data_IF_256614142969
#
_entry.id   IF_256614142969
#
_cell.length_a   1.000
_cell.length_b   1.000
_cell.length_c   1.000
_cell.angle_alpha   90.00
_cell.angle_beta   90.00
_cell.angle_gamma   90.00
#
_symmetry.space_group_name_H-M   'P 1'
#
loop_
_entity.id
_entity.type
_entity.pdbx_description
1 polymer ?
#
# COMPACT_ATOMS: atom_id res chain seq x y z
N UNK A 1 62.34 7.91 -76.73
CA UNK A 1 60.87 8.40 -76.64
C UNK A 1 61.15 8.77 -74.85
N UNK A 2 61.16 10.22 -75.00
CA UNK A 2 60.40 11.02 -73.97
C UNK A 2 60.78 10.39 -72.49
N UNK A 3 62.31 10.93 -71.95
CA UNK A 3 61.84 11.92 -70.90
C UNK A 3 61.40 12.51 -69.56
N UNK A 4 62.28 11.90 -68.57
CA UNK A 4 61.86 12.86 -67.21
C UNK A 4 62.75 14.40 -66.63
N UNK A 5 62.04 14.98 -65.98
CA UNK A 5 61.30 15.13 -65.09
C UNK A 5 60.77 17.05 -64.36
N UNK A 6 59.74 16.87 -64.19
CA UNK A 6 59.34 18.51 -63.82
C UNK A 6 58.20 18.36 -62.73
N UNK A 7 58.36 18.69 -61.18
CA UNK A 7 57.64 19.48 -60.95
C UNK A 7 56.24 20.06 -61.26
N UNK A 8 55.05 19.16 -59.71
CA UNK A 8 53.63 19.86 -59.48
C UNK A 8 53.63 19.53 -58.04
N UNK A 9 53.74 20.43 -57.19
CA UNK A 9 53.49 20.38 -56.23
C UNK A 9 51.86 20.13 -56.24
N UNK A 10 51.91 19.26 -54.70
CA UNK A 10 50.95 18.37 -53.90
C UNK A 10 50.09 19.48 -53.11
N UNK A 11 48.52 19.82 -53.55
CA UNK A 11 47.61 20.30 -52.90
C UNK A 11 46.97 19.76 -51.80
N UNK A 12 47.40 19.82 -50.54
CA UNK A 12 47.04 19.07 -49.32
C UNK A 12 45.77 19.64 -48.89
N UNK A 13 44.27 19.13 -49.99
CA UNK A 13 42.79 19.74 -49.41
C UNK A 13 42.35 19.42 -47.77
N UNK A 14 43.13 19.36 -46.87
CA UNK A 14 42.71 19.39 -45.80
C UNK A 14 41.10 19.71 -45.46
N UNK A 15 40.10 18.78 -45.45
CA UNK A 15 39.17 18.62 -44.64
C UNK A 15 38.83 18.73 -43.49
N UNK A 16 38.73 19.97 -42.55
CA UNK A 16 38.71 19.81 -40.99
C UNK A 16 37.25 19.42 -40.97
N UNK A 17 37.52 18.26 -40.05
CA UNK A 17 36.10 17.41 -39.69
C UNK A 17 35.88 17.83 -38.55
N UNK A 18 34.77 18.96 -38.75
CA UNK A 18 34.16 19.45 -37.78
C UNK A 18 33.14 18.48 -36.44
N UNK A 19 33.70 18.02 -35.53
CA UNK A 19 33.16 17.29 -34.54
C UNK A 19 32.47 18.09 -33.87
N UNK A 20 31.02 17.72 -33.89
CA UNK A 20 30.17 18.61 -33.17
C UNK A 20 30.34 18.35 -31.50
N UNK A 21 30.72 18.95 -30.77
CA UNK A 21 31.11 18.80 -29.93
C UNK A 21 29.78 18.51 -29.02
N UNK A 22 29.61 16.94 -28.56
CA UNK A 22 28.13 17.08 -28.03
C UNK A 22 28.55 17.87 -26.48
N UNK A 23 27.41 18.47 -26.03
CA UNK A 23 27.46 19.56 -24.97
C UNK A 23 27.27 18.46 -23.89
N UNK A 24 28.26 18.09 -23.11
CA UNK A 24 27.71 17.29 -21.81
C UNK A 24 26.53 17.22 -21.17
N UNK A 25 25.66 16.51 -21.02
CA UNK A 25 24.40 16.81 -19.99
C UNK A 25 25.02 17.70 -18.61
N UNK A 26 24.19 18.33 -18.22
CA UNK A 26 24.53 18.82 -16.58
C UNK A 26 24.11 18.07 -16.08
N UNK A 27 24.91 17.50 -14.84
CA UNK A 27 25.03 16.80 -13.67
C UNK A 27 24.07 17.11 -12.78
N UNK A 28 23.04 15.99 -12.63
CA UNK A 28 21.93 16.08 -11.63
C UNK A 28 22.00 16.48 -10.52
N UNK A 29 21.22 16.91 -9.77
CA UNK A 29 21.70 17.77 -7.85
C UNK A 29 20.83 17.21 -7.26
N UNK A 30 21.02 17.23 -6.81
CA UNK A 30 19.80 17.22 -5.24
C UNK A 30 19.81 18.28 -4.24
N UNK A 31 18.73 18.90 -3.83
CA UNK A 31 18.58 20.02 -2.85
C UNK A 31 17.52 19.30 -2.00
N UNK A 32 17.66 19.80 -0.31
CA UNK A 32 16.28 19.56 0.52
C UNK A 32 17.16 21.00 1.40
N UNK A 33 15.28 21.59 1.05
CA UNK A 33 15.33 22.87 1.54
C UNK A 33 16.04 24.17 1.54
N UNK A 34 15.93 23.71 -0.43
CA UNK A 34 16.98 24.84 -1.20
C UNK A 34 18.11 24.79 -0.38
N UNK A 35 18.65 24.12 0.21
CA UNK A 35 20.52 23.43 0.64
C UNK A 35 20.77 22.07 -0.50
N UNK A 36 22.04 22.35 -1.38
CA UNK A 36 22.50 21.24 -1.92
C UNK A 36 23.07 20.44 -0.83
N UNK A 37 22.50 19.15 -1.32
CA UNK A 37 23.07 17.68 -0.57
C UNK A 37 24.69 17.52 -1.12
N UNK A 38 25.26 17.00 0.14
CA UNK A 38 26.83 17.10 -0.80
C UNK A 38 26.63 15.60 -0.93
N UNK A 39 27.14 15.30 -1.75
CA UNK A 39 27.29 13.79 -2.05
C UNK A 39 28.60 12.92 -2.20
N UNK A 40 29.22 12.43 -1.61
CA UNK A 40 30.59 11.66 -1.34
C UNK A 40 31.00 10.68 -2.05
N UNK A 41 30.36 9.83 -2.43
CA UNK A 41 30.65 8.12 -2.76
C UNK A 41 30.03 8.66 -4.03
N UNK A 42 29.37 8.99 -4.74
CA UNK A 42 28.67 8.49 -6.03
C UNK A 42 28.06 10.09 -6.50
N UNK A 43 27.22 10.03 -7.50
CA UNK A 43 26.14 11.46 -8.63
C UNK A 43 25.43 10.72 -8.78
N UNK A 44 23.87 11.39 -8.09
CA UNK A 44 22.62 10.97 -8.92
C UNK A 44 22.70 10.61 -10.43
N UNK A 45 21.49 9.37 -10.23
CA UNK A 45 21.47 8.50 -11.93
C UNK A 45 20.13 8.86 -12.16
N UNK A 46 19.92 9.27 -13.42
CA UNK A 46 18.59 9.23 -13.85
C UNK A 46 18.16 7.94 -15.02
N UNK A 47 17.74 6.66 -14.39
CA UNK A 47 17.67 5.62 -15.13
C UNK A 47 15.87 5.55 -16.60
N UNK A 48 15.68 6.53 -16.81
CA UNK A 48 14.71 6.62 -17.08
C UNK A 48 13.13 6.92 -16.74
N UNK A 49 13.63 6.17 -15.54
CA UNK A 49 11.91 5.80 -14.72
C UNK A 49 11.92 6.68 -13.29
N UNK A 50 13.43 6.44 -12.81
CA UNK A 50 13.34 7.14 -11.19
C UNK A 50 14.57 8.13 -11.84
N UNK A 51 15.03 8.82 -10.65
CA UNK A 51 16.62 9.45 -9.74
C UNK A 51 16.47 8.32 -8.67
N UNK A 52 17.86 8.08 -9.38
CA UNK A 52 18.43 6.73 -8.13
C UNK A 52 19.79 8.21 -7.39
N UNK A 53 19.49 7.78 -6.24
CA UNK A 53 20.43 8.74 -5.48
C UNK A 53 21.81 7.52 -4.92
N UNK A 54 22.78 7.54 -4.07
CA UNK A 54 23.29 7.23 -3.45
C UNK A 54 22.70 6.92 -1.65
N UNK A 55 22.57 6.20 -1.24
CA UNK A 55 21.42 5.79 -0.03
C UNK A 55 22.03 6.12 0.84
N UNK A 56 23.66 6.15 1.29
CA UNK A 56 23.71 7.18 2.89
C UNK A 56 23.46 8.56 2.72
N UNK A 57 23.96 9.46 2.34
CA UNK A 57 23.65 10.61 2.26
C UNK A 57 22.22 11.38 2.03
N UNK A 58 21.28 10.67 1.50
CA UNK A 58 20.13 11.30 2.19
C UNK A 58 19.24 10.79 2.86
N UNK A 59 19.66 9.14 3.52
CA UNK A 59 19.15 8.72 4.57
C UNK A 59 19.75 9.38 5.51
N UNK A 60 20.66 9.61 6.12
CA UNK A 60 21.35 10.33 6.63
C UNK A 60 20.51 11.69 6.99
N UNK A 61 20.68 12.61 5.63
CA UNK A 61 20.37 13.90 5.67
C UNK A 61 18.80 13.87 6.05
N UNK A 62 18.05 13.04 5.87
CA UNK A 62 16.49 12.68 6.28
C UNK A 62 16.02 12.29 7.85
N UNK A 63 16.98 12.06 8.35
CA UNK A 63 17.25 11.73 10.19
C UNK A 63 17.40 10.28 10.10
N UNK A 64 17.20 9.28 8.97
CA UNK A 64 16.93 7.58 9.15
C UNK A 64 18.58 7.24 9.66
N UNK A 65 18.12 6.34 10.45
CA UNK A 65 19.43 5.09 10.73
C UNK A 65 19.09 3.76 9.87
N UNK A 66 20.50 3.11 9.16
CA UNK A 66 20.60 2.52 7.73
C UNK A 66 20.85 0.92 8.50
N UNK A 67 20.06 -0.22 8.47
CA UNK A 67 20.81 -1.19 8.57
C UNK A 67 20.74 -1.71 7.03
N UNK A 68 22.13 -2.29 6.56
CA UNK A 68 22.07 -3.26 5.30
C UNK A 68 22.28 -5.08 5.57
N UNK A 69 21.25 -5.73 5.30
CA UNK A 69 21.61 -7.35 5.28
C UNK A 69 22.13 -7.37 3.91
N UNK A 70 23.67 -8.01 4.06
CA UNK A 70 24.32 -7.89 2.82
C UNK A 70 23.54 -10.07 2.44
N UNK A 71 23.22 -10.82 3.28
CA UNK A 71 22.66 -12.03 2.84
C UNK A 71 21.46 -11.77 2.27
N UNK A 72 20.57 -10.98 2.53
CA UNK A 72 18.99 -10.93 1.91
C UNK A 72 19.51 -9.32 1.01
N UNK A 73 20.59 -8.98 0.95
CA UNK A 73 20.40 -7.81 -0.27
C UNK A 73 19.43 -6.80 0.10
N UNK A 74 18.93 -6.65 1.58
CA UNK A 74 17.89 -5.77 2.34
C UNK A 74 18.35 -4.48 2.86
N UNK A 75 18.04 -3.00 2.65
CA UNK A 75 18.02 -1.93 3.14
C UNK A 75 17.02 -1.72 4.41
N UNK A 76 16.98 -1.84 5.72
CA UNK A 76 16.09 -1.20 6.55
C UNK A 76 16.61 -0.03 6.99
N UNK A 77 15.76 0.99 6.80
CA UNK A 77 15.89 2.25 7.09
C UNK A 77 14.75 2.50 8.55
N UNK A 78 15.31 3.25 9.54
CA UNK A 78 14.17 3.23 10.54
C UNK A 78 14.39 4.75 11.33
N UNK A 79 13.07 5.61 11.55
CA UNK A 79 13.28 6.51 12.17
C UNK A 79 11.89 6.31 13.32
N UNK A 80 11.36 7.34 14.43
CA UNK A 80 10.41 6.74 15.37
C UNK A 80 9.15 6.94 14.36
N UNK A 81 7.91 5.68 14.53
CA UNK A 81 7.14 5.55 14.00
C UNK A 81 7.11 4.72 12.27
N UNK A 82 8.43 4.91 12.02
CA UNK A 82 8.81 4.66 10.62
C UNK A 82 9.35 3.93 10.17
N UNK A 83 9.39 2.71 9.44
CA UNK A 83 10.38 1.46 8.80
C UNK A 83 10.18 1.34 7.20
N UNK A 84 11.21 1.99 6.91
CA UNK A 84 11.42 1.73 5.29
C UNK A 84 12.25 0.25 5.05
N UNK A 85 11.73 -0.65 4.08
CA UNK A 85 12.35 -1.62 3.75
C UNK A 85 12.66 -1.64 2.24
N UNK A 86 13.69 -1.85 1.91
CA UNK A 86 14.22 -1.96 0.19
C UNK A 86 15.16 -2.78 -0.14
N UNK A 87 14.95 -4.05 -1.00
CA UNK A 87 16.08 -4.43 -1.43
C UNK A 87 16.41 -4.73 -2.62
N UNK A 88 17.69 -4.78 -3.23
CA UNK A 88 18.26 -5.01 -4.17
C UNK A 88 17.92 -5.64 -5.40
N UNK A 89 17.46 -5.17 -6.18
CA UNK A 89 16.65 -5.72 -7.77
C UNK A 89 15.60 -5.84 -7.54
N UNK A 90 14.90 -6.08 -6.33
CA UNK A 90 13.21 -5.98 -6.36
C UNK A 90 12.14 -4.52 -6.56
N UNK A 91 11.67 -4.24 -7.26
CA UNK A 91 10.52 -3.32 -7.23
C UNK A 91 9.20 -3.57 -6.59
N UNK A 92 9.23 -4.07 -5.03
CA UNK A 92 8.61 -4.23 -3.94
C UNK A 92 9.53 -3.82 -2.81
N UNK A 93 9.07 -2.38 -2.30
CA UNK A 93 9.07 -2.05 -1.19
C UNK A 93 8.41 -2.14 -0.50
N UNK A 94 8.75 -1.89 1.08
CA UNK A 94 7.46 -1.55 2.25
C UNK A 94 7.90 -0.22 2.86
N UNK A 95 6.72 0.16 3.56
CA UNK A 95 6.71 1.23 4.90
C UNK A 95 5.63 1.10 5.26
N UNK A 96 6.62 0.79 6.68
CA UNK A 96 5.74 0.28 7.70
C UNK A 96 5.17 -1.30 7.84
N UNK A 97 5.41 -2.05 6.73
CA UNK A 97 5.21 -3.33 6.12
C UNK A 97 4.26 -3.46 5.34
N UNK A 98 3.30 -2.25 5.13
CA UNK A 98 2.56 -2.52 3.69
C UNK A 98 4.02 -2.22 2.25
N UNK A 99 3.70 -3.19 1.63
CA UNK A 99 4.59 -3.52 0.51
C UNK A 99 3.86 -2.29 -0.39
N UNK A 100 4.90 -1.43 -1.17
CA UNK A 100 4.73 -0.43 -2.13
C UNK A 100 5.37 -0.63 -3.07
N UNK A 101 5.32 -0.69 -4.43
CA UNK A 101 5.82 -0.98 -5.72
C UNK A 101 6.64 0.09 -5.90
N UNK A 102 8.10 0.06 -6.55
CA UNK A 102 8.80 0.75 -6.90
C UNK A 102 8.81 1.59 -8.18
N UNK A 103 8.92 2.31 -9.26
CA UNK A 103 9.47 2.60 -10.51
C UNK A 103 10.47 1.67 -11.00
N UNK A 104 11.55 1.93 -10.45
CA UNK A 104 12.60 1.61 -10.53
C UNK A 104 13.41 1.00 -8.79
N UNK A 105 13.78 -0.63 -9.01
CA UNK A 105 14.53 -1.54 -7.88
C UNK A 105 15.95 -0.61 -7.32
N UNK A 106 15.94 -1.20 -6.21
CA UNK A 106 17.61 -0.37 -5.58
C UNK A 106 18.43 -1.10 -6.49
N UNK A 107 19.97 -1.27 -6.41
CA UNK A 107 20.86 -1.35 -7.09
C UNK A 107 21.74 -0.87 -6.81
N UNK A 108 23.39 -2.20 -6.91
CA UNK A 108 24.45 -2.03 -6.62
C UNK A 108 25.18 -1.11 -7.85
N UNK A 109 25.76 -0.42 -7.61
CA UNK A 109 27.11 0.13 -8.55
C UNK A 109 28.23 0.65 -7.98
N UNK A 110 29.52 -0.33 -8.59
CA UNK A 110 31.11 -0.05 -8.03
C UNK A 110 30.43 0.21 -6.41
N UNK A 111 29.69 -1.13 -5.90
CA UNK A 111 30.07 -0.93 -4.41
C UNK A 111 29.35 0.21 -3.49
N UNK A 112 28.44 0.96 -4.47
CA UNK A 112 27.56 1.65 -3.59
C UNK A 112 26.20 1.54 -3.85
N UNK A 113 25.71 1.50 -3.21
CA UNK A 113 23.54 1.33 -3.00
C UNK A 113 23.46 2.64 -3.45
N UNK A 114 22.13 2.64 -4.80
CA UNK A 114 21.58 3.42 -5.31
C UNK A 114 20.21 2.94 -5.04
N UNK A 115 19.26 4.06 -4.55
CA UNK A 115 17.62 3.84 -4.35
C UNK A 115 16.73 5.23 -4.86
N UNK A 116 15.81 4.79 -5.32
CA UNK A 116 14.84 5.70 -5.56
C UNK A 116 14.20 6.88 -4.76
N UNK A 117 14.94 8.05 -5.16
CA UNK A 117 14.97 9.32 -4.13
C UNK A 117 13.58 9.53 -3.68
N UNK A 118 12.60 9.75 -4.50
CA UNK A 118 11.28 10.13 -4.13
C UNK A 118 10.95 9.09 -3.00
N UNK A 119 10.75 8.04 -3.25
CA UNK A 119 10.10 6.88 -2.15
C UNK A 119 10.94 7.18 -1.17
N UNK A 120 11.94 7.11 -0.66
CA UNK A 120 12.80 7.30 0.75
C UNK A 120 12.14 8.87 0.77
N UNK A 121 12.33 9.98 0.14
CA UNK A 121 11.64 11.35 0.79
C UNK A 121 10.58 11.35 1.38
N UNK A 122 9.42 10.97 0.28
CA UNK A 122 7.89 11.19 0.43
C UNK A 122 7.89 10.08 1.86
N UNK A 123 8.52 8.37 1.71
CA UNK A 123 8.16 7.99 3.11
C UNK A 123 8.23 8.50 4.30
N UNK A 124 9.44 9.70 4.57
CA UNK A 124 9.65 10.59 5.24
C UNK A 124 9.00 11.95 5.72
N UNK A 125 7.86 11.52 4.62
CA UNK A 125 7.38 13.10 4.70
C UNK A 125 7.19 14.28 3.78
N UNK A 126 8.58 14.60 3.19
CA UNK A 126 9.01 15.27 2.28
C UNK A 126 8.23 15.41 1.05
N UNK A 127 8.27 16.39 0.32
CA UNK A 127 8.15 16.48 -1.13
C UNK A 127 9.29 16.92 -2.33
N UNK A 128 8.78 15.74 -3.49
CA UNK A 128 9.55 15.39 -3.88
C UNK A 128 9.41 16.16 -5.53
N UNK A 129 9.62 17.51 -6.40
CA UNK A 129 9.76 18.03 -7.53
C UNK A 129 11.36 17.38 -8.32
N UNK A 130 10.87 16.52 -9.69
CA UNK A 130 11.86 17.31 -10.38
C UNK A 130 11.63 18.17 -11.64
N UNK A 131 12.77 19.30 -11.32
CA UNK A 131 13.29 20.49 -12.30
C UNK A 131 13.90 19.59 -13.17
N UNK A 132 13.32 19.59 -14.58
CA UNK A 132 14.10 19.12 -15.65
C UNK A 132 14.56 20.39 -16.47
N UNK A 133 14.63 21.73 -16.12
CA UNK A 133 15.18 22.40 -16.54
C UNK A 133 16.74 22.96 -16.16
N UNK A 134 16.94 22.83 -15.11
CA UNK A 134 17.85 22.91 -13.80
C UNK A 134 18.64 21.42 -13.97
N UNK A 135 17.92 20.16 -14.12
CA UNK A 135 18.19 18.96 -13.77
C UNK A 135 18.45 18.79 -12.22
N UNK A 136 17.66 19.06 -11.46
CA UNK A 136 17.58 19.38 -10.39
C UNK A 136 16.46 18.49 -9.46
N UNK A 137 16.45 17.73 -8.59
CA UNK A 137 15.89 17.32 -7.54
C UNK A 137 15.31 17.60 -6.36
N UNK A 138 14.20 19.04 -5.93
CA UNK A 138 13.78 19.63 -4.90
C UNK A 138 13.57 18.49 -3.93
N UNK A 139 14.03 18.69 -2.82
CA UNK A 139 13.27 17.77 -1.98
C UNK A 139 12.91 19.19 -0.66
N UNK A 140 11.78 19.44 -0.68
CA UNK A 140 10.99 20.07 0.92
C UNK A 140 10.77 19.54 1.86
N UNK A 141 11.24 19.50 3.10
CA UNK A 141 10.42 19.61 4.33
C UNK A 141 9.47 20.27 4.81
N UNK A 142 8.05 19.62 4.91
CA UNK A 142 7.22 20.40 5.74
C UNK A 142 7.72 20.71 6.36
N UNK A 143 8.18 21.88 6.87
CA UNK A 143 8.03 22.75 8.27
C UNK A 143 7.29 22.71 8.91
N UNK A 144 7.37 23.00 10.22
CA UNK A 144 5.82 22.83 11.08
C UNK A 144 5.50 24.51 10.84
N UNK A 145 4.50 24.67 9.82
CA UNK A 145 4.01 25.79 9.71
C UNK A 145 2.19 25.75 10.73
N UNK A 146 1.96 27.05 11.42
CA UNK A 146 0.25 27.00 11.55
C UNK A 146 -0.50 26.16 10.50
N UNK A 147 -0.05 26.08 9.33
CA UNK A 147 -1.10 25.30 8.42
C UNK A 147 -0.66 23.53 9.04
N UNK A 148 0.59 22.95 8.74
CA UNK A 148 0.68 21.80 9.14
C UNK A 148 0.12 21.79 10.67
N UNK A 149 0.49 22.47 11.69
CA UNK A 149 0.12 22.08 13.14
C UNK A 149 -1.55 21.64 12.86
N UNK A 150 -2.25 22.94 12.40
CA UNK A 150 -3.82 22.64 12.45
C UNK A 150 -4.40 21.03 11.68
N UNK A 151 -3.45 20.76 11.10
CA UNK A 151 -4.06 19.38 10.33
C UNK A 151 -3.50 18.49 11.19
N UNK A 152 -2.37 18.48 11.62
CA UNK A 152 -2.07 17.29 12.95
C UNK A 152 -3.13 17.23 14.19
N UNK A 153 -3.71 18.69 14.28
CA UNK A 153 -4.46 18.54 15.23
C UNK A 153 -5.94 18.32 15.11
N UNK A 154 -6.14 18.16 13.97
CA UNK A 154 -7.55 17.75 13.02
C UNK A 154 -7.13 16.19 13.16
N UNK A 155 -6.59 15.38 12.78
CA UNK A 155 -5.78 14.50 13.36
C UNK A 155 -5.84 13.53 14.28
N UNK A 156 -5.67 14.38 15.33
CA UNK A 156 -5.38 13.90 16.95
C UNK A 156 -6.66 14.09 17.15
N UNK A 157 -7.58 14.70 16.87
CA UNK A 157 -9.21 14.70 17.24
C UNK A 157 -9.79 13.91 16.61
N UNK A 158 -9.51 13.47 15.30
CA UNK A 158 -9.97 12.41 14.82
C UNK A 158 -10.17 10.85 15.54
N UNK A 159 -8.27 11.06 15.93
CA UNK A 159 -8.06 9.43 16.60
C UNK A 159 -8.64 9.51 17.84
N UNK A 160 -8.80 10.52 18.66
CA UNK A 160 -9.62 10.67 19.81
C UNK A 160 -11.14 10.40 19.70
N UNK A 161 -11.84 10.97 18.88
CA UNK A 161 -13.54 10.71 18.31
C UNK A 161 -13.50 9.38 18.19
N UNK A 162 -12.80 8.52 17.00
CA UNK A 162 -12.91 7.33 17.18
C UNK A 162 -12.44 6.82 18.24
N UNK A 163 -11.66 6.74 19.07
CA UNK A 163 -11.18 5.73 20.15
C UNK A 163 -12.02 5.85 21.70
N UNK A 164 -12.80 7.42 21.25
CA UNK A 164 -13.90 7.31 22.49
C UNK A 164 -15.38 7.41 22.11
N UNK A 165 -15.33 6.96 20.73
CA UNK A 165 -16.61 5.89 20.18
C UNK A 165 -17.37 7.18 20.25
N UNK A 166 -16.83 8.77 19.87
CA UNK A 166 -17.27 10.12 20.10
C UNK A 166 -18.11 10.15 18.61
N UNK A 167 -19.56 9.51 18.92
CA UNK A 167 -20.53 10.01 17.19
C UNK A 167 -20.16 11.09 17.04
N UNK A 168 -20.71 12.27 18.03
CA UNK A 168 -21.10 13.93 17.31
C UNK A 168 -19.92 14.85 17.34
N UNK A 169 -18.67 13.97 17.79
CA UNK A 169 -17.06 14.44 17.47
C UNK A 169 -16.62 13.88 16.34
N UNK A 170 -17.33 12.52 15.99
CA UNK A 170 -16.33 12.02 15.00
C UNK A 170 -17.24 12.73 13.60
N UNK A 171 -18.51 12.43 13.92
CA UNK A 171 -19.54 13.29 12.62
C UNK A 171 -19.26 14.89 12.26
N UNK A 172 -18.84 15.21 13.60
CA UNK A 172 -18.24 16.74 13.29
C UNK A 172 -17.19 16.90 12.43
N UNK A 173 -16.12 15.99 12.41
CA UNK A 173 -15.40 16.15 11.31
C UNK A 173 -15.69 15.75 10.15
N UNK A 174 -16.65 15.72 9.40
CA UNK A 174 -17.13 15.51 8.65
C UNK A 174 -17.62 16.83 7.73
N UNK A 175 -17.28 17.02 6.87
CA UNK A 175 -18.12 17.74 5.77
C UNK A 175 -19.94 17.70 5.80
N UNK A 176 -20.52 18.56 5.82
CA UNK A 176 -22.13 18.53 5.37
C UNK A 176 -22.53 17.97 4.08
N UNK A 177 -21.71 18.19 2.68
CA UNK A 177 -21.94 17.93 1.38
C UNK A 177 -21.02 16.51 0.76
N UNK A 178 -20.03 16.22 1.95
CA UNK A 178 -19.02 15.10 1.51
C UNK A 178 -19.90 13.81 1.56
N UNK A 179 -20.04 12.92 0.56
CA UNK A 179 -20.34 11.40 1.11
C UNK A 179 -20.65 11.26 1.79
N UNK A 180 -19.93 10.90 2.42
CA UNK A 180 -19.34 10.68 4.34
C UNK A 180 -20.36 11.15 5.24
N UNK A 181 -20.92 12.07 4.85
CA UNK A 181 -22.01 12.91 5.79
C UNK A 181 -23.12 11.72 6.16
N UNK A 182 -23.25 10.36 5.21
CA UNK A 182 -24.50 9.73 5.39
C UNK A 182 -23.90 8.32 6.04
N UNK A 183 -23.05 8.11 6.49
CA UNK A 183 -22.22 6.92 6.83
C UNK A 183 -22.59 7.00 8.47
N UNK A 184 -23.03 8.12 9.19
CA UNK A 184 -23.67 7.99 10.23
C UNK A 184 -24.64 6.97 11.26
N UNK A 185 -25.48 6.59 10.74
CA UNK A 185 -26.48 5.03 11.15
C UNK A 185 -25.09 4.00 11.41
N UNK A 186 -24.43 3.79 10.00
CA UNK A 186 -23.70 2.76 10.10
C UNK A 186 -22.40 2.65 11.17
N UNK A 187 -21.97 4.25 11.42
CA UNK A 187 -20.90 4.32 12.46
C UNK A 187 -21.61 4.33 13.81
N UNK A 188 -23.02 4.68 13.89
CA UNK A 188 -23.45 3.79 15.41
C UNK A 188 -23.52 2.51 15.82
N UNK A 189 -23.74 2.12 14.42
CA UNK A 189 -23.91 0.16 14.80
C UNK A 189 -22.58 -0.13 15.02
N UNK A 190 -21.55 0.12 13.75
CA UNK A 190 -20.40 -0.06 14.58
C UNK A 190 -19.73 0.15 15.88
N UNK A 191 -19.88 1.59 16.64
CA UNK A 191 -19.54 1.56 17.63
C UNK A 191 -20.80 0.94 18.88
N UNK A 192 -21.28 0.20 18.77
CA UNK A 192 -22.18 -0.74 19.64
C UNK A 192 -21.78 -1.87 19.19
N UNK A 193 -21.24 -1.95 17.91
CA UNK A 193 -20.62 -4.13 17.80
C UNK A 193 -19.10 -4.13 18.25
N UNK A 194 -18.44 -3.00 18.16
CA UNK A 194 -17.12 -3.12 18.13
C UNK A 194 -16.05 -2.07 19.03
N UNK A 195 -15.76 -2.48 19.53
CA UNK A 195 -14.27 -1.47 20.83
C UNK A 195 -13.38 -1.58 19.93
N UNK A 196 -12.59 -0.46 19.49
CA UNK A 196 -11.77 -0.22 18.06
C UNK A 196 -10.55 0.82 18.53
N UNK A 197 -9.34 0.06 18.66
CA UNK A 197 -7.97 1.22 18.84
C UNK A 197 -7.99 1.55 17.03
N UNK A 198 -7.88 3.01 17.21
CA UNK A 198 -7.29 3.38 16.17
C UNK A 198 -6.10 4.48 15.92
N UNK A 199 -5.01 4.09 15.59
CA UNK A 199 -4.03 5.18 15.20
C UNK A 199 -3.52 5.83 13.76
N UNK A 200 -3.39 6.67 13.74
CA UNK A 200 -2.33 7.15 12.31
C UNK A 200 -0.97 6.68 12.34
N UNK A 201 -0.38 6.03 12.40
CA UNK A 201 0.86 5.90 12.16
C UNK A 201 1.63 6.71 11.41
N UNK A 202 1.36 7.36 10.00
CA UNK A 202 1.96 8.23 8.97
C UNK A 202 0.66 9.06 8.81
N UNK A 203 1.46 10.69 8.68
CA UNK A 203 0.53 11.65 8.27
C UNK A 203 1.89 12.66 7.34
N UNK A 204 1.35 12.72 6.27
CA UNK A 204 1.92 13.39 4.93
C UNK A 204 1.08 13.89 4.62
N UNK A 205 1.21 15.61 4.40
CA UNK A 205 0.46 16.81 3.53
C UNK A 205 1.44 16.46 2.24
N UNK A 206 0.29 16.43 1.22
CA UNK A 206 0.50 16.11 -0.03
C UNK A 206 0.34 17.70 -0.72
N UNK A 207 -0.46 17.92 -0.87
CA UNK A 207 -0.73 19.95 -1.12
C UNK A 207 -1.28 20.62 0.07
N UNK A 208 -1.62 21.76 -0.05
CA UNK A 208 -1.65 22.54 0.97
C UNK A 208 -1.81 24.30 0.38
N UNK A 209 -3.60 24.59 0.41
CA UNK A 209 -3.88 25.40 0.12
C UNK A 209 -4.57 25.94 1.43
N UNK A 210 -4.47 27.60 1.66
CA UNK A 210 -5.58 28.27 2.55
C UNK A 210 -6.78 27.80 3.02
N UNK A 211 -7.58 27.14 1.73
CA UNK A 211 -8.77 26.18 2.67
C UNK A 211 -8.82 25.08 2.09
N UNK A 212 -7.53 23.88 1.39
CA UNK A 212 -7.89 22.51 0.74
C UNK A 212 -6.49 22.24 1.62
N UNK A 213 -6.35 20.86 1.75
CA UNK A 213 -5.36 20.29 2.54
C UNK A 213 -5.71 18.69 1.20
N UNK A 214 -4.64 18.63 0.94
CA UNK A 214 -4.79 17.15 1.00
C UNK A 214 -3.63 16.36 1.26
N UNK A 215 -4.44 15.51 2.45
CA UNK A 215 -3.34 14.35 3.71
C UNK A 215 -3.47 12.64 3.14
N UNK A 216 -2.38 12.53 2.94
CA UNK A 216 -1.85 10.84 2.82
C UNK A 216 -1.98 10.42 4.42
N UNK A 217 -2.59 9.24 4.98
CA UNK A 217 -2.21 8.69 6.03
C UNK A 217 -2.03 7.26 5.85
N UNK A 218 -1.19 6.42 6.98
CA UNK A 218 -1.32 5.19 6.99
C UNK A 218 -2.12 5.13 8.27
N UNK A 219 -3.00 4.56 8.29
CA UNK A 219 -3.84 3.71 9.86
C UNK A 219 -3.87 2.91 10.43
N UNK A 220 -3.43 2.46 11.53
CA UNK A 220 -4.06 0.41 12.22
C UNK A 220 -5.31 1.13 12.81
N UNK A 221 -5.88 0.04 12.86
CA UNK A 221 -7.00 -0.28 13.57
C UNK A 221 -6.94 -1.16 13.86
N UNK A 222 -7.00 -1.83 15.60
CA UNK A 222 -7.13 -3.01 15.93
C UNK A 222 -8.31 -2.93 16.72
N UNK A 223 -8.66 -4.86 16.85
CA UNK A 223 -9.86 -4.92 17.63
C UNK A 223 -9.52 -4.77 19.55
N UNK A 224 -10.32 -4.37 19.46
CA UNK A 224 -10.05 -4.37 21.55
C UNK A 224 -11.49 -5.44 22.07
N UNK A 225 -12.38 -5.16 21.92
CA UNK A 225 -13.43 -6.18 21.76
C UNK A 225 -14.58 -5.93 20.82
N UNK A 226 -15.60 -7.27 20.93
CA UNK A 226 -16.38 -7.40 19.99
C UNK A 226 -16.24 -8.48 19.05
N UNK A 227 -17.14 -9.01 17.62
CA UNK A 227 -17.21 -9.86 17.34
C UNK A 227 -15.38 -10.55 16.29
N UNK A 228 -14.92 -10.91 16.03
CA UNK A 228 -13.88 -11.78 15.28
C UNK A 228 -13.48 -10.54 14.13
N UNK A 229 -12.80 -9.56 14.36
CA UNK A 229 -12.30 -8.62 12.69
C UNK A 229 -10.69 -8.71 13.20
N UNK A 230 -9.78 -9.18 12.37
CA UNK A 230 -8.36 -9.09 11.92
C UNK A 230 -7.88 -7.41 12.06
N UNK A 231 -6.96 -7.52 12.61
CA UNK A 231 -6.06 -6.17 12.32
C UNK A 231 -6.02 -5.71 11.06
N UNK A 232 -6.54 -4.12 10.80
CA UNK A 232 -5.78 -3.55 9.59
C UNK A 232 -5.06 -2.52 9.26
N UNK A 233 -4.67 -2.25 8.84
CA UNK A 233 -3.78 -1.01 7.89
C UNK A 233 -4.08 -0.38 7.11
N UNK A 234 -4.65 0.33 6.68
CA UNK A 234 -5.11 1.13 6.00
C UNK A 234 -4.43 2.21 4.79
N UNK A 235 -4.39 3.07 4.11
CA UNK A 235 -3.81 4.20 3.83
C UNK A 235 -4.56 5.04 2.75
N UNK A 236 -4.87 5.92 3.24
CA UNK A 236 -6.20 7.36 2.86
C UNK A 236 -5.26 7.95 1.60
N UNK A 237 -6.08 8.96 1.01
CA UNK A 237 -5.91 10.52 0.77
C UNK A 237 -6.83 11.04 1.05
N UNK A 238 -6.88 11.99 1.77
CA UNK A 238 -8.12 12.81 2.79
C UNK A 238 -7.83 13.91 1.88
N UNK A 239 -9.03 14.45 1.75
CA UNK A 239 -9.51 15.78 1.15
C UNK A 239 -10.51 17.01 2.11
N UNK A 240 -9.08 17.46 2.85
CA UNK A 240 -9.43 18.82 3.90
C UNK A 240 -10.17 19.92 3.67
N UNK A 241 -11.50 20.01 3.97
CA UNK A 241 -11.80 21.74 3.27
C UNK A 241 -11.92 22.57 4.53
N UNK A 242 -11.48 24.11 4.39
CA UNK A 242 -12.65 24.45 5.62
C UNK A 242 -13.19 25.82 5.26
N UNK A 243 -13.75 26.93 5.57
CA UNK A 243 -14.52 27.96 5.38
C UNK A 243 -13.64 29.32 6.13
N UNK A 244 -13.80 30.49 5.07
CA UNK A 244 -13.70 31.91 6.07
C UNK A 244 -14.29 31.90 7.19
N UNK A 245 -15.64 31.59 7.46
CA UNK A 245 -16.19 31.45 8.91
C UNK A 245 -16.30 30.51 9.62
N UNK A 246 -15.27 28.72 9.14
CA UNK A 246 -15.13 27.55 10.09
C UNK A 246 -14.00 27.70 9.92
N UNK A 247 -13.30 28.19 10.60
CA UNK A 247 -11.20 27.77 10.55
C UNK A 247 -10.90 26.59 10.91
N UNK A 248 -11.96 25.56 11.42
CA UNK A 248 -11.81 24.22 11.46
C UNK A 248 -11.75 22.99 10.28
N UNK A 249 -11.11 21.97 9.70
CA UNK A 249 -10.78 21.38 9.03
C UNK A 249 -11.65 20.08 8.83
N UNK A 250 -12.34 20.18 7.90
CA UNK A 250 -13.32 19.11 7.56
C UNK A 250 -13.14 18.10 6.67
N UNK A 251 -13.52 16.85 6.54
CA UNK A 251 -13.39 16.06 5.76
C UNK A 251 -14.30 16.22 4.14
N UNK A 252 -14.16 16.76 3.12
CA UNK A 252 -14.73 16.47 2.19
C UNK A 252 -14.95 15.18 1.48
N UNK A 253 -13.73 14.82 1.44
CA UNK A 253 -13.39 13.20 0.73
C UNK A 253 -12.71 12.81 0.97
N UNK A 254 -12.76 11.22 0.93
CA UNK A 254 -11.67 9.95 1.35
C UNK A 254 -11.14 8.92 0.59
N UNK A 255 -10.46 8.72 -0.20
CA UNK A 255 -9.85 7.50 -1.12
C UNK A 255 -9.30 6.67 -0.39
N UNK A 256 -9.40 5.09 -0.32
CA UNK A 256 -8.92 4.36 -0.21
C UNK A 256 -8.09 3.62 -1.04
N UNK A 257 -6.55 3.79 -0.69
CA UNK A 257 -5.15 3.60 -1.75
C UNK A 257 -4.68 2.20 -1.64
N UNK A 258 -4.78 1.30 -0.28
CA UNK A 258 -4.74 0.02 -0.17
C UNK A 258 -5.19 -0.31 1.13
N UNK A 259 -5.24 -1.47 1.56
CA UNK A 259 -5.32 -2.12 2.56
C UNK A 259 -4.80 -3.76 2.67
N UNK A 260 -4.70 -3.94 4.29
CA UNK A 260 -3.54 -4.90 4.74
C UNK A 260 -3.70 -5.14 6.02
N UNK A 261 -4.63 -6.38 5.96
CA UNK A 261 -4.88 -7.25 7.34
C UNK A 261 -4.08 -8.26 7.66
N UNK A 262 -4.04 -8.09 9.04
CA UNK A 262 -2.75 -9.25 9.84
C UNK A 262 -3.69 -9.62 11.27
N UNK A 263 -3.50 -11.22 11.19
CA UNK A 263 -4.09 -11.48 12.65
C UNK A 263 -3.72 -10.91 14.13
N UNK A 264 -4.88 -10.62 14.95
CA UNK A 264 -4.33 -10.19 16.40
C UNK A 264 -3.45 -11.33 17.04
N UNK A 265 -2.59 -10.44 17.62
CA UNK A 265 -1.85 -11.59 18.44
C UNK A 265 -2.13 -12.85 19.17
N UNK A 266 -1.72 -13.82 18.65
CA UNK A 266 -2.21 -14.83 19.66
C UNK A 266 -3.38 -15.63 18.80
N UNK A 267 -3.84 -14.91 17.54
CA UNK A 267 -4.89 -15.42 17.01
C UNK A 267 -5.13 -17.24 16.60
N UNK A 268 -3.62 -16.81 16.00
CA UNK A 268 -2.76 -18.36 15.23
C UNK A 268 -2.98 -19.80 17.18
N UNK A 269 -2.00 -19.15 17.90
CA UNK A 269 -1.53 -20.01 18.60
C UNK A 269 -2.70 -20.05 19.97
N UNK A 270 -3.75 -19.55 20.17
CA UNK A 270 -5.17 -19.32 20.82
C UNK A 270 -5.64 -20.85 20.86
N UNK A 271 -5.85 -21.68 21.60
CA UNK A 271 -6.82 -22.60 22.06
C UNK A 271 -8.47 -22.16 22.17
N UNK A 272 -8.67 -22.62 20.66
CA UNK A 272 -10.37 -22.45 20.77
C UNK A 272 -11.77 -23.69 20.61
N UNK A 273 -11.79 -23.76 21.49
CA UNK A 273 -12.68 -24.67 22.25
C UNK A 273 -14.32 -25.05 20.86
N UNK A 274 -14.53 -25.57 19.98
CA UNK A 274 -15.61 -25.43 19.24
C UNK A 274 -16.17 -27.18 19.24
N UNK A 275 -17.70 -27.21 19.43
CA UNK A 275 -18.06 -28.62 19.38
C UNK A 275 -17.66 -28.96 17.92
N UNK A 276 -17.95 -30.51 17.85
CA UNK A 276 -17.11 -31.00 16.85
C UNK A 276 -17.57 -30.59 15.38
N UNK A 277 -19.24 -30.72 15.67
CA UNK A 277 -20.33 -31.27 14.74
C UNK A 277 -20.28 -29.68 13.76
N UNK A 278 -20.35 -28.27 15.12
CA UNK A 278 -20.14 -27.28 14.20
C UNK A 278 -18.45 -26.85 13.46
N UNK A 279 -17.74 -27.37 14.20
CA UNK A 279 -16.30 -27.69 13.50
C UNK A 279 -15.99 -28.26 12.07
N UNK A 280 -16.84 -29.24 12.43
CA UNK A 280 -17.36 -30.04 10.57
C UNK A 280 -17.66 -29.11 9.55
N UNK A 281 -19.22 -28.63 10.17
CA UNK A 281 -20.19 -28.06 9.34
C UNK A 281 -19.60 -26.70 8.86
N UNK A 282 -18.99 -25.90 9.56
CA UNK A 282 -17.97 -24.85 9.02
C UNK A 282 -16.50 -24.72 8.38
N UNK A 283 -16.31 -26.06 8.59
CA UNK A 283 -15.14 -26.89 7.74
C UNK A 283 -16.21 -26.94 5.97
N UNK A 284 -17.26 -27.68 6.24
CA UNK A 284 -18.01 -27.63 5.01
C UNK A 284 -18.39 -27.33 4.33
N UNK A 285 -19.07 -26.01 4.83
CA UNK A 285 -19.49 -24.97 3.77
C UNK A 285 -18.29 -23.91 3.13
N UNK A 286 -17.35 -24.01 3.76
CA UNK A 286 -16.22 -23.41 2.81
C UNK A 286 -15.73 -24.38 1.91
N UNK A 287 -15.62 -25.58 2.32
CA UNK A 287 -15.23 -26.72 0.82
C UNK A 287 -16.05 -26.93 -0.13
N UNK A 288 -17.42 -26.58 0.04
CA UNK A 288 -18.78 -26.42 -0.59
C UNK A 288 -18.34 -25.39 -1.50
N UNK A 289 -18.15 -24.01 -0.59
CA UNK A 289 -17.91 -23.08 -1.65
C UNK A 289 -16.65 -22.99 -2.40
N UNK A 290 -15.58 -23.61 -2.09
CA UNK A 290 -14.58 -23.91 -2.88
C UNK A 290 -14.90 -24.50 -4.52
N UNK A 291 -15.52 -25.96 -3.89
CA UNK A 291 -16.52 -26.61 -4.75
C UNK A 291 -16.70 -25.95 -5.56
N UNK A 292 -18.07 -25.44 -5.36
CA UNK A 292 -18.91 -25.19 -6.25
C UNK A 292 -18.03 -23.80 -7.12
N UNK A 293 -17.10 -23.19 -6.77
CA UNK A 293 -15.73 -22.43 -7.72
C UNK A 293 -15.45 -23.11 -8.36
N UNK A 294 -14.88 -24.24 -8.23
CA UNK A 294 -14.24 -24.74 -9.11
C UNK A 294 -15.13 -25.59 -10.70
N UNK A 295 -16.02 -25.68 -9.88
CA UNK A 295 -17.21 -26.25 -10.72
C UNK A 295 -18.22 -24.96 -11.59
N UNK A 296 -17.89 -24.07 -11.47
CA UNK A 296 -18.55 -22.58 -11.88
C UNK A 296 -19.89 -22.46 -11.64
N UNK A 297 -20.50 -23.28 -10.73
CA UNK A 297 -21.68 -23.24 -10.26
C UNK A 297 -22.13 -22.06 -9.31
N UNK A 298 -22.62 -21.11 -10.16
CA UNK A 298 -22.79 -19.82 -9.97
C UNK A 298 -23.91 -20.13 -8.19
N UNK A 299 -24.89 -20.66 -8.71
CA UNK A 299 -25.86 -20.58 -7.58
C UNK A 299 -25.45 -21.80 -6.07
N UNK A 300 -24.87 -22.51 -6.40
CA UNK A 300 -24.32 -23.39 -5.41
C UNK A 300 -23.17 -22.54 -4.80
N UNK A 301 -22.68 -21.83 -5.50
CA UNK A 301 -21.35 -20.88 -4.98
C UNK A 301 -22.36 -19.73 -4.06
N UNK A 302 -23.39 -19.04 -4.62
CA UNK A 302 -24.14 -17.94 -3.77
C UNK A 302 -24.76 -19.00 -2.62
N UNK A 303 -25.17 -20.01 -2.56
CA UNK A 303 -26.03 -20.49 -1.52
C UNK A 303 -24.79 -20.67 -0.63
N UNK A 304 -23.57 -20.57 -0.06
CA UNK A 304 -22.68 -20.75 0.79
C UNK A 304 -22.29 -19.76 1.46
N UNK A 305 -23.15 -18.26 0.47
CA UNK A 305 -22.97 -16.93 0.85
C UNK A 305 -23.68 -16.33 1.90
N UNK A 306 -24.00 -15.82 2.85
CA UNK A 306 -25.04 -14.67 3.63
C UNK A 306 -25.42 -13.80 3.08
N UNK A 307 -26.60 -13.23 3.07
CA UNK A 307 -27.15 -12.76 1.80
C UNK A 307 -26.84 -10.75 2.89
N UNK A 308 -26.66 -11.19 4.19
CA UNK A 308 -25.94 -9.93 4.55
C UNK A 308 -24.58 -9.51 4.05
N UNK A 309 -24.03 -10.42 4.10
CA UNK A 309 -22.43 -10.17 3.59
C UNK A 309 -22.43 -8.80 2.99
N UNK A 310 -20.84 -8.19 3.45
CA UNK A 310 -20.95 -7.02 2.48
C UNK A 310 -20.24 -7.10 0.91
N UNK A 311 -21.06 -6.59 0.52
CA UNK A 311 -21.10 -6.64 -1.26
C UNK A 311 -21.88 -7.53 -1.78
N UNK A 312 -22.46 -8.41 -1.40
CA UNK A 312 -23.19 -9.90 -1.32
C UNK A 312 -23.47 -10.22 -3.14
N UNK A 313 -24.01 -8.89 -3.62
CA UNK A 313 -24.90 -8.85 -5.13
C UNK A 313 -23.35 -8.26 -5.96
N UNK A 314 -22.21 -7.88 -5.92
CA UNK A 314 -21.14 -7.35 -6.37
C UNK A 314 -20.56 -8.76 -6.77
N UNK A 315 -20.33 -9.34 -5.74
CA UNK A 315 -19.53 -10.70 -5.21
C UNK A 315 -20.51 -11.79 -6.27
N UNK A 316 -21.60 -11.89 -6.52
CA UNK A 316 -22.45 -12.37 -7.40
C UNK A 316 -21.94 -12.48 -9.08
N UNK A 317 -22.02 -10.85 -9.10
CA UNK A 317 -21.41 -10.78 -10.62
C UNK A 317 -19.93 -10.76 -10.82
N UNK A 318 -19.28 -10.22 -10.02
CA UNK A 318 -17.68 -10.96 -10.46
C UNK A 318 -17.43 -12.19 -10.20
N UNK A 319 -18.01 -13.03 -9.47
CA UNK A 319 -17.91 -14.76 -9.84
C UNK A 319 -18.44 -14.87 -10.91
N UNK A 320 -19.51 -14.56 -11.62
CA UNK A 320 -20.42 -15.40 -12.92
C UNK A 320 -18.95 -14.45 -13.57
N UNK A 321 -18.82 -12.96 -13.82
CA UNK A 321 -17.65 -12.70 -14.84
C UNK A 321 -16.26 -13.72 -15.02
N UNK A 322 -15.86 -14.20 -13.49
CA UNK A 322 -14.42 -14.80 -13.62
C UNK A 322 -15.00 -15.96 -14.04
N UNK A 323 -16.06 -16.70 -13.88
CA UNK A 323 -16.60 -17.67 -14.45
C UNK A 323 -16.44 -18.19 -15.92
N UNK A 324 -16.89 -17.33 -16.36
CA UNK A 324 -16.62 -16.87 -18.33
C UNK A 324 -15.49 -16.51 -18.75
N UNK A 325 -14.47 -15.92 -17.63
CA UNK A 325 -12.96 -15.39 -18.40
C UNK A 325 -12.15 -16.76 -18.18
N UNK A 326 -12.11 -17.79 -17.02
CA UNK A 326 -11.55 -18.25 -16.60
C UNK A 326 -11.68 -19.80 -15.55
N UNK A 327 -11.02 -20.53 -16.26
CA UNK A 327 -10.92 -22.35 -16.19
C UNK A 327 -9.93 -22.35 -14.28
N UNK A 328 -10.33 -22.09 -12.99
CA UNK A 328 -9.65 -22.21 -12.17
C UNK A 328 -9.88 -23.30 -11.64
N UNK A 329 -8.49 -24.04 -10.87
CA UNK A 329 -8.64 -25.11 -10.08
C UNK A 329 -8.25 -24.60 -8.29
N UNK A 330 -8.91 -24.25 -7.60
CA UNK A 330 -8.77 -24.11 -6.15
C UNK A 330 -8.41 -25.30 -4.99
N UNK A 331 -7.63 -25.03 -4.46
CA UNK A 331 -7.82 -26.10 -3.41
C UNK A 331 -7.35 -26.12 -1.91
N UNK A 332 -8.27 -26.41 -1.23
CA UNK A 332 -8.06 -25.55 0.48
C UNK A 332 -6.65 -26.85 1.02
N UNK A 333 -5.46 -26.04 1.39
CA UNK A 333 -4.46 -26.75 1.71
C UNK A 333 -4.27 -27.15 3.24
N UNK A 334 -4.69 -26.22 3.64
CA UNK A 334 -5.28 -26.37 5.97
C UNK A 334 -6.31 -25.32 5.88
N UNK A 335 -6.86 -26.00 7.25
CA UNK A 335 -7.87 -24.71 7.43
C UNK A 335 -7.76 -24.89 9.18
N UNK A 336 -8.31 -24.02 9.73
CA UNK A 336 -8.14 -23.60 11.06
C UNK A 336 -8.84 -22.71 12.19
N UNK A 337 -10.07 -23.38 12.94
CA UNK A 337 -11.08 -22.47 13.24
C UNK A 337 -10.62 -21.35 14.23
N UNK A 338 -10.35 -20.25 14.23
CA UNK A 338 -9.62 -19.18 15.15
C UNK A 338 -10.28 -18.24 15.67
N UNK A 339 -11.67 -18.22 15.74
CA UNK A 339 -12.47 -18.01 16.56
C UNK A 339 -14.06 -18.38 16.70
N UNK A 340 -14.64 -18.59 17.54
CA UNK A 340 -15.48 -19.27 17.84
C UNK A 340 -16.49 -18.66 19.17
N UNK A 341 -18.09 -18.12 19.39
CA UNK A 341 -18.90 -17.71 19.32
C UNK A 341 -20.24 -18.57 20.03
N UNK A 342 -20.39 -19.40 19.45
CA UNK A 342 -21.89 -20.44 18.87
C UNK A 342 -22.21 -20.57 17.92
N UNK A 343 -22.18 -18.80 17.43
CA UNK A 343 -23.13 -18.22 16.78
C UNK A 343 -22.36 -18.00 15.36
N UNK A 344 -21.04 -17.25 15.48
CA UNK A 344 -20.30 -16.89 14.63
C UNK A 344 -18.87 -17.42 14.85
N UNK A 345 -18.28 -17.39 13.84
CA UNK A 345 -17.23 -17.71 13.99
C UNK A 345 -16.21 -17.41 12.75
N UNK A 346 -14.69 -17.23 12.70
CA UNK A 346 -13.39 -17.34 12.38
C UNK A 346 -12.37 -18.10 11.46
N UNK A 347 -12.24 -19.05 10.29
CA UNK A 347 -11.60 -19.51 9.77
C UNK A 347 -10.65 -19.20 8.99
N UNK A 348 -9.37 -19.47 9.36
CA UNK A 348 -8.34 -19.40 8.81
C UNK A 348 -8.04 -19.93 7.87
N UNK A 349 -7.46 -19.96 6.88
CA UNK A 349 -7.46 -21.15 5.96
C UNK A 349 -6.22 -20.84 4.74
N UNK A 350 -5.25 -21.69 3.90
CA UNK A 350 -4.34 -21.56 3.72
C UNK A 350 -4.81 -22.76 2.08
N UNK A 351 -4.73 -21.63 1.33
CA UNK A 351 -5.44 -22.38 -0.06
C UNK A 351 -4.48 -21.77 -1.22
N UNK A 352 -4.64 -22.70 -2.26
CA UNK A 352 -3.75 -22.75 -4.01
C UNK A 352 -4.91 -22.28 -4.80
N UNK A 353 -4.40 -21.71 -6.15
CA UNK A 353 -5.10 -21.58 -7.22
C UNK A 353 -4.43 -21.88 -8.49
N UNK A 354 -4.59 -22.43 -8.88
CA UNK A 354 -4.12 -22.63 -10.13
C UNK A 354 -4.77 -22.48 -11.51
N UNK A 355 -4.68 -21.74 -12.60
CA UNK A 355 -5.06 -21.54 -13.74
C UNK A 355 -5.21 -22.95 -14.61
N UNK A 356 -6.51 -23.50 -14.55
CA UNK A 356 -6.25 -24.65 -15.99
C UNK A 356 -6.49 -23.61 -17.57
N UNK A 357 -7.49 -22.87 -17.49
CA UNK A 357 -7.58 -22.28 -18.71
C UNK A 357 -7.72 -20.91 -18.54
N UNK A 358 -8.12 -20.34 -19.72
CA UNK A 358 -8.08 -17.95 -19.70
C UNK A 358 -6.88 -17.61 -20.22
N UNK A 359 -7.23 -16.10 -19.55
CA UNK A 359 -6.10 -15.26 -20.05
C UNK A 359 -4.84 -15.64 -19.12
N UNK A 360 -3.61 -14.37 -18.82
CA UNK A 360 -2.92 -14.99 -18.43
C UNK A 360 -3.35 -14.77 -16.83
N UNK A 361 -2.73 -15.61 -16.06
CA UNK A 361 -3.21 -15.72 -14.38
C UNK A 361 -1.87 -16.19 -13.69
N UNK A 362 -2.00 -15.57 -13.09
CA UNK A 362 -0.45 -15.69 -11.88
C UNK A 362 -1.37 -16.97 -10.52
N UNK A 363 -0.74 -18.24 -10.88
CA UNK A 363 -0.92 -19.16 -10.17
C UNK A 363 -0.41 -18.32 -8.38
N UNK A 364 -1.52 -18.83 -7.31
CA UNK A 364 -0.71 -18.88 -6.28
C UNK A 364 -1.14 -19.61 -5.11
N UNK A 365 -0.88 -19.08 -3.84
CA UNK A 365 -0.98 -19.58 -2.82
C UNK A 365 -1.37 -18.50 -1.90
N UNK A 366 -2.43 -18.41 -1.10
CA UNK A 366 -2.99 -17.11 -0.01
C UNK A 366 -3.04 -18.10 1.25
N UNK A 367 -3.30 -16.90 2.29
CA UNK A 367 -3.52 -16.95 3.08
C UNK A 367 -4.85 -16.21 3.51
N UNK A 368 -5.95 -16.71 4.33
CA UNK A 368 -7.41 -15.95 4.34
C UNK A 368 -7.79 -15.85 5.75
N UNK A 369 -8.67 -15.19 6.12
CA UNK A 369 -9.51 -15.28 7.57
C UNK A 369 -10.86 -15.26 6.55
N UNK A 370 -11.92 -16.01 6.71
CA UNK A 370 -13.47 -15.77 6.16
C UNK A 370 -13.86 -15.85 7.73
N UNK A 371 -15.07 -15.24 7.75
CA UNK A 371 -15.74 -15.19 9.28
C UNK A 371 -17.19 -15.39 8.54
N UNK A 372 -17.89 -16.42 9.46
CA UNK A 372 -19.04 -16.98 8.99
C UNK A 372 -19.57 -16.80 10.51
N UNK A 373 -21.47 -16.91 9.96
CA UNK A 373 -22.63 -16.72 10.69
C UNK A 373 -23.17 -18.08 10.93
N UNK A 374 -23.87 -18.78 11.77
CA UNK A 374 -24.80 -19.40 12.26
C UNK A 374 -26.40 -18.74 11.73
N UNK A 375 -26.97 -19.24 10.97
CA UNK A 375 -28.44 -19.22 10.80
C UNK A 375 -29.43 -19.52 11.56
N UNK A 376 -30.55 -19.03 11.60
CA UNK A 376 -31.54 -19.42 12.90
C UNK A 376 -32.09 -20.43 12.67
N UNK A 377 -31.67 -20.89 10.96
CA UNK A 377 -32.42 -22.53 10.97
C UNK A 377 -30.38 -23.76 11.37
N UNK A 378 -29.57 -23.18 11.90
CA UNK A 378 -28.91 -23.70 12.43
C UNK A 378 -27.57 -24.12 11.40
N UNK A 379 -27.92 -23.22 10.23
CA UNK A 379 -26.47 -23.71 9.21
C UNK A 379 -25.35 -22.64 8.84
N UNK A 380 -24.44 -22.84 8.87
CA UNK A 380 -23.07 -21.83 9.11
C UNK A 380 -23.02 -21.51 7.52
N UNK A 381 -22.79 -19.98 7.46
CA UNK A 381 -22.68 -19.44 6.20
C UNK A 381 -21.58 -18.44 6.30
N UNK A 382 -20.86 -18.19 5.46
CA UNK A 382 -19.46 -17.42 4.68
C UNK A 382 -20.34 -15.60 4.77
N UNK A 383 -19.41 -15.14 5.07
CA UNK A 383 -20.08 -13.38 5.51
C UNK A 383 -19.23 -12.68 5.08
N UNK A 384 -17.68 -12.51 5.69
CA UNK A 384 -16.53 -11.59 5.30
C UNK A 384 -14.95 -12.05 4.92
N UNK A 385 -14.62 -12.37 3.65
CA UNK A 385 -12.94 -12.73 3.74
C UNK A 385 -12.03 -11.77 3.56
N UNK A 386 -10.75 -11.79 4.58
CA UNK A 386 -10.10 -11.24 4.81
C UNK A 386 -8.48 -11.51 4.24
N UNK A 387 -8.63 -11.16 3.12
CA UNK A 387 -7.03 -11.54 2.28
C UNK A 387 -5.64 -11.39 3.34
N UNK A 388 -5.28 -11.93 3.93
CA UNK A 388 -3.71 -11.99 4.49
C UNK A 388 -2.70 -11.55 4.16
N UNK A 389 -2.09 -12.86 2.81
CA UNK A 389 -1.14 -12.79 1.84
C UNK A 389 -1.65 -13.22 0.71
N UNK A 390 -0.64 -13.04 -0.41
CA UNK A 390 -0.84 -13.74 -1.53
C UNK A 390 0.74 -13.93 -2.40
N UNK A 391 1.17 -15.17 -2.70
CA UNK A 391 2.51 -15.20 -3.01
C UNK A 391 2.72 -16.47 -4.22
N UNK A 392 3.08 -15.82 -5.45
CA UNK A 392 3.16 -16.85 -6.50
C UNK A 392 3.48 -18.05 -6.04
N UNK A 393 3.23 -19.30 -6.99
CA UNK A 393 3.42 -20.57 -6.59
C UNK A 393 3.95 -20.66 -7.39
N UNK A 394 5.73 -21.10 -6.97
CA UNK A 394 6.78 -22.16 -7.96
C UNK A 394 6.59 -23.10 -8.78
#
# INVERSE_FOLDING_TARGET
MKLLPGFIAVLTLSSAISLSASAAEKPITVQIDQQQLKLTTGAPLNDGHAILVPMRPIFEKLGLSVVFDAKTSTITATKEGLVIKLQLGSKNASINGIVKPLQTAPKMIKNVTYVPIRFVSEATGNHVVWNAATRTVEITSLQATDETASVADFFSKYVKYSNEESYDGFMGLIDSKSPLAQIGTQLKQQFETYNLKVSVDQLNIVDAKTNEVTVHTIETTEKVSGPFMPNSQMEYIYSLTRSSKDADWKISNIQLQAVKYSLPEGALTASVTVPKADEDAIKAVFAANMDYTNKEDLEGLMSTIDESSPGYEQNKIVAAQLFQAYDLQGTVESSKVIDYTGDTAALYTVQSIKKLKGPQFQDSRSTTVTTLKKTADGKWKLVQSYPLSSEPLK
#
